data_IF_892797867418
#
_entry.id   IF_892797867418
#
_cell.length_a   1.000
_cell.length_b   1.000
_cell.length_c   1.000
_cell.angle_alpha   90.00
_cell.angle_beta   90.00
_cell.angle_gamma   90.00
#
_symmetry.space_group_name_H-M   'P 1'
#
loop_
_entity.id
_entity.type
_entity.pdbx_description
1 polymer ?
#
# COMPACT_ATOMS: atom_id res chain seq x y z
N UNK A 1 -0.98 31.68 14.39
CA UNK A 1 -2.02 31.43 13.25
C UNK A 1 -2.16 29.85 13.98
N UNK A 2 -3.78 29.86 14.21
CA UNK A 2 -4.35 28.67 14.57
C UNK A 2 -4.39 27.71 13.23
N UNK A 3 -3.86 26.69 12.91
CA UNK A 3 -4.25 25.91 11.60
C UNK A 3 -5.27 25.06 12.48
N UNK A 4 -5.92 25.13 11.31
CA UNK A 4 -7.36 24.50 11.16
C UNK A 4 -6.90 23.16 11.55
N UNK A 5 -6.93 22.33 11.94
CA UNK A 5 -6.48 20.68 12.10
C UNK A 5 -7.75 20.02 11.11
N UNK A 6 -8.97 20.70 11.17
CA UNK A 6 -10.10 19.68 10.51
C UNK A 6 -10.23 20.32 8.85
N UNK A 7 -10.20 19.41 8.05
CA UNK A 7 -10.74 19.98 6.97
C UNK A 7 -11.92 20.97 6.46
N UNK A 8 -12.14 22.23 5.72
CA UNK A 8 -13.00 22.56 5.43
C UNK A 8 -13.89 21.99 4.59
N UNK A 9 -15.27 22.04 5.52
CA UNK A 9 -16.65 21.62 4.33
C UNK A 9 -16.69 21.48 3.27
N UNK A 10 -16.36 22.73 2.33
CA UNK A 10 -15.95 23.06 0.97
C UNK A 10 -15.24 22.22 0.48
N UNK A 11 -14.44 22.02 1.05
CA UNK A 11 -13.18 21.40 0.29
C UNK A 11 -13.51 19.55 0.73
N UNK A 12 -14.04 19.13 1.13
CA UNK A 12 -15.04 18.11 1.81
C UNK A 12 -15.99 17.60 -0.04
N UNK A 13 -15.11 17.48 -1.31
CA UNK A 13 -16.34 17.05 -2.42
C UNK A 13 -16.11 15.85 -3.03
N UNK A 14 -15.11 14.79 -2.14
CA UNK A 14 -14.32 13.98 -2.68
C UNK A 14 -15.35 12.47 -2.67
N UNK A 15 -15.34 11.81 -3.77
CA UNK A 15 -16.40 10.67 -4.03
C UNK A 15 -15.78 9.43 -4.01
N UNK A 16 -16.59 8.30 -3.53
CA UNK A 16 -15.74 6.79 -3.33
C UNK A 16 -15.08 6.17 -4.47
N UNK A 17 -14.93 6.25 -5.37
CA UNK A 17 -13.97 5.78 -6.34
C UNK A 17 -12.73 6.78 -6.31
N UNK A 18 -12.64 7.68 -5.93
CA UNK A 18 -11.45 8.45 -5.98
C UNK A 18 -10.69 7.38 -5.17
N UNK A 19 -11.19 6.74 -4.12
CA UNK A 19 -10.98 5.96 -2.91
C UNK A 19 -10.24 5.04 -3.19
N UNK A 20 -11.04 4.63 -4.22
CA UNK A 20 -10.50 2.76 -5.26
C UNK A 20 -9.25 3.77 -5.52
N UNK A 21 -9.14 4.57 -6.33
CA UNK A 21 -8.05 4.77 -7.24
C UNK A 21 -6.75 5.36 -6.58
N UNK A 22 -6.76 5.57 -5.23
CA UNK A 22 -5.66 6.09 -4.27
C UNK A 22 -5.05 4.94 -3.73
N UNK A 23 -5.96 4.38 -3.40
CA UNK A 23 -5.82 2.72 -2.53
C UNK A 23 -5.07 2.08 -3.47
N UNK A 24 -5.85 1.76 -4.69
CA UNK A 24 -5.03 1.00 -5.69
C UNK A 24 -3.74 1.24 -6.08
N UNK A 25 -3.68 2.45 -6.19
CA UNK A 25 -2.23 2.91 -6.33
C UNK A 25 -1.12 2.94 -5.34
N UNK A 26 -1.46 2.56 -4.32
CA UNK A 26 -0.60 2.32 -3.36
C UNK A 26 -0.42 0.91 -3.46
N UNK A 27 -1.01 -0.18 -3.67
CA UNK A 27 -0.64 -1.28 -3.12
C UNK A 27 -0.26 -2.24 -4.68
N UNK A 28 -0.63 -1.35 -6.02
CA UNK A 28 -0.10 -2.13 -6.98
C UNK A 28 1.27 -1.39 -7.93
N UNK A 29 2.14 -2.69 -7.90
CA UNK A 29 3.28 -2.20 -7.75
C UNK A 29 4.29 -3.69 -7.50
N UNK A 30 5.69 -3.26 -7.61
CA UNK A 30 6.40 -3.95 -7.25
C UNK A 30 6.15 -5.06 -5.84
N UNK A 31 6.36 -4.64 -4.88
CA UNK A 31 5.88 -4.53 -3.49
C UNK A 31 5.07 -6.12 -3.70
N UNK A 32 4.38 -5.80 -4.20
CA UNK A 32 3.07 -7.11 -4.77
C UNK A 32 3.71 -8.42 -5.13
N UNK A 33 5.03 -8.27 -5.82
CA UNK A 33 5.62 -9.47 -6.50
C UNK A 33 6.44 -9.92 -5.49
N UNK A 34 7.41 -8.41 -4.77
CA UNK A 34 8.03 -9.43 -3.39
C UNK A 34 7.44 -10.02 -2.65
N UNK A 35 5.98 -9.57 -1.97
CA UNK A 35 4.98 -10.49 -0.86
C UNK A 35 4.84 -12.15 -1.76
N UNK A 36 4.58 -11.88 -3.00
CA UNK A 36 4.39 -12.79 -3.83
C UNK A 36 5.62 -13.92 -3.69
N UNK A 37 6.85 -13.46 -3.64
CA UNK A 37 8.18 -14.56 -3.53
C UNK A 37 8.75 -14.78 -2.50
N UNK A 38 8.10 -14.10 -1.29
CA UNK A 38 8.21 -14.68 0.06
C UNK A 38 6.95 -15.64 0.61
N UNK A 39 6.25 -15.45 -0.33
CA UNK A 39 4.72 -16.65 0.13
C UNK A 39 5.35 -17.72 -0.44
N UNK A 40 6.13 -17.83 -1.38
CA UNK A 40 6.69 -18.98 -1.77
C UNK A 40 8.12 -19.63 -0.96
N UNK A 41 8.47 -18.95 -0.40
CA UNK A 41 9.63 -19.19 0.52
C UNK A 41 9.11 -19.73 1.62
N UNK A 42 7.98 -20.11 1.91
CA UNK A 42 7.84 -20.97 2.92
C UNK A 42 7.47 -22.10 2.33
N UNK A 43 7.72 -22.51 1.24
CA UNK A 43 7.33 -23.76 1.36
C UNK A 43 5.88 -24.78 0.97
N UNK A 44 5.06 -23.79 0.32
CA UNK A 44 3.59 -23.71 0.85
C UNK A 44 2.93 -24.78 -0.39
N UNK A 45 2.11 -25.43 -0.77
CA UNK A 45 1.34 -25.96 -2.04
C UNK A 45 0.74 -24.76 -2.54
N UNK A 46 0.57 -24.53 -3.30
CA UNK A 46 -0.23 -23.88 -4.60
C UNK A 46 -1.39 -23.13 -4.09
N UNK A 47 -2.23 -24.16 -3.77
CA UNK A 47 -3.53 -23.75 -2.55
C UNK A 47 -3.44 -23.19 -1.55
N UNK A 48 -2.42 -23.45 -0.74
CA UNK A 48 -2.00 -22.73 0.40
C UNK A 48 -1.50 -21.45 0.30
N UNK A 49 -0.80 -21.21 -0.98
CA UNK A 49 -0.07 -19.62 -1.37
C UNK A 49 -1.32 -18.65 -1.78
N UNK A 50 -2.30 -19.27 -2.54
CA UNK A 50 -3.40 -18.75 -2.90
C UNK A 50 -4.41 -18.26 -1.61
N UNK A 51 -4.50 -19.03 -1.00
CA UNK A 51 -5.32 -18.97 0.55
C UNK A 51 -4.47 -18.00 0.98
N UNK A 52 -3.33 -18.05 1.97
CA UNK A 52 -2.30 -17.43 2.36
C UNK A 52 -2.82 -15.59 1.67
N UNK A 53 -2.82 -15.41 0.14
CA UNK A 53 -2.70 -14.34 -0.35
C UNK A 53 -3.96 -13.71 -0.16
N UNK A 54 -4.81 -14.33 -0.39
CA UNK A 54 -6.65 -14.55 0.15
C UNK A 54 -6.72 -13.89 1.31
N UNK A 55 -6.58 -14.47 2.75
CA UNK A 55 -6.94 -14.35 3.92
C UNK A 55 -5.98 -12.89 4.36
N UNK A 56 -4.68 -13.18 3.57
CA UNK A 56 -4.03 -11.65 4.41
C UNK A 56 -4.19 -10.48 3.40
N UNK A 57 -5.11 -10.35 2.10
CA UNK A 57 -5.53 -8.89 1.67
C UNK A 57 -7.02 -9.14 2.04
N UNK A 58 -7.53 -10.08 3.23
CA UNK A 58 -8.98 -9.08 3.29
C UNK A 58 -8.94 -8.28 4.98
N UNK A 59 -7.51 -8.23 5.66
CA UNK A 59 -7.39 -7.69 6.41
C UNK A 59 -7.26 -5.75 5.89
N UNK A 60 -7.36 -5.73 4.68
CA UNK A 60 -7.33 -4.55 4.17
C UNK A 60 -9.29 -3.94 4.29
N UNK A 61 -10.16 -4.87 4.70
CA UNK A 61 -11.74 -4.74 5.25
C UNK A 61 -11.14 -3.66 6.65
N UNK A 62 -10.43 -3.97 7.25
CA UNK A 62 -9.82 -3.04 8.64
C UNK A 62 -9.76 -1.59 7.94
N UNK A 63 -8.64 -1.77 7.55
CA UNK A 63 -8.41 -0.30 6.69
C UNK A 63 -9.95 0.56 6.20
N UNK A 64 -10.73 -0.21 5.43
CA UNK A 64 -12.31 0.48 4.43
C UNK A 64 -12.79 0.86 5.85
N UNK A 65 -12.86 0.32 7.37
CA UNK A 65 -13.69 0.45 7.72
C UNK A 65 -12.94 1.59 8.79
N UNK A 66 -11.76 2.12 8.97
CA UNK A 66 -11.33 2.86 9.56
C UNK A 66 -11.18 4.18 8.43
N UNK A 67 -10.99 4.35 7.44
CA UNK A 67 -11.10 4.97 6.42
C UNK A 67 -12.30 6.19 6.62
N UNK A 68 -13.71 5.44 7.35
CA UNK A 68 -15.00 5.98 7.90
C UNK A 68 -14.76 7.06 8.94
N UNK A 69 -13.52 6.75 9.49
CA UNK A 69 -13.16 7.70 10.91
C UNK A 69 -12.79 9.46 10.37
N UNK A 70 -12.27 9.12 9.07
CA UNK A 70 -11.79 10.56 8.25
C UNK A 70 -13.14 11.33 7.65
N UNK A 71 -13.69 10.41 6.94
CA UNK A 71 -15.32 11.08 6.53
C UNK A 71 -15.96 11.48 7.95
N UNK A 72 -15.92 10.77 9.41
CA UNK A 72 -17.07 11.60 10.20
C UNK A 72 -16.13 12.62 10.92
N UNK A 73 -14.77 12.61 11.72
CA UNK A 73 -14.13 13.22 11.65
C UNK A 73 -13.60 14.71 11.31
N UNK A 74 -13.57 14.91 9.85
CA UNK A 74 -12.91 15.56 9.14
C UNK A 74 -11.56 15.72 9.33
N UNK A 75 -10.57 15.23 10.11
CA UNK A 75 -9.91 15.10 10.07
C UNK A 75 -8.71 14.02 9.96
N UNK A 76 -7.28 13.71 9.65
CA UNK A 76 -6.11 13.00 9.95
C UNK A 76 -5.85 12.46 10.75
N UNK A 77 -5.36 10.76 10.82
CA UNK A 77 -6.25 9.45 12.06
C UNK A 77 -4.70 10.03 13.42
N UNK A 78 -4.00 10.88 12.62
CA UNK A 78 -3.54 11.05 14.23
C UNK A 78 -3.72 12.23 14.80
N UNK A 79 -4.60 12.97 14.34
CA UNK A 79 -5.75 14.04 14.65
C UNK A 79 -6.72 13.28 15.58
N UNK A 80 -7.66 12.53 15.02
CA UNK A 80 -8.67 11.77 15.47
C UNK A 80 -7.86 10.89 16.82
N UNK A 81 -7.02 10.20 16.59
CA UNK A 81 -6.47 9.26 18.18
C UNK A 81 -6.25 10.21 19.09
N UNK A 82 -6.05 11.26 19.66
CA UNK A 82 -6.57 12.05 20.18
C UNK A 82 -7.53 11.93 21.09
N UNK A 83 -9.00 11.65 20.38
CA UNK A 83 -10.05 11.71 20.96
C UNK A 83 -10.41 10.31 21.78
N UNK A 84 -9.01 9.54 22.05
CA UNK A 84 -9.10 7.90 22.28
C UNK A 84 -7.62 8.35 23.25
N UNK A 85 -6.80 8.91 23.33
CA UNK A 85 -6.02 8.95 23.93
C UNK A 85 -5.30 10.30 24.95
N UNK A 86 -6.08 11.28 24.88
CA UNK A 86 -6.03 12.17 25.25
C UNK A 86 -5.17 12.98 24.66
N UNK A 87 -4.92 14.81 24.63
CA UNK A 87 -3.86 15.27 23.78
C UNK A 87 -2.61 14.92 23.96
N UNK A 88 -2.10 14.90 25.22
CA UNK A 88 -0.87 14.64 25.80
C UNK A 88 -0.58 12.71 25.40
N UNK A 89 -1.85 11.81 25.88
CA UNK A 89 -1.01 10.54 25.52
C UNK A 89 -1.20 10.06 23.99
N UNK A 90 -1.27 10.98 23.16
CA UNK A 90 -1.53 11.08 21.54
C UNK A 90 -0.04 11.16 21.17
N UNK A 91 1.02 11.40 21.68
CA UNK A 91 2.17 11.25 21.59
C UNK A 91 3.20 10.77 21.33
N UNK A 92 2.25 9.13 22.03
CA UNK A 92 3.04 7.81 21.65
C UNK A 92 2.54 6.89 20.51
N UNK A 93 1.57 7.02 20.35
CA UNK A 93 0.35 6.23 19.23
C UNK A 93 1.21 7.42 17.69
N UNK A 94 1.07 8.05 17.97
CA UNK A 94 1.71 9.54 16.99
C UNK A 94 3.05 9.03 16.88
N UNK A 95 3.92 9.05 17.34
CA UNK A 95 5.52 9.13 17.44
C UNK A 95 5.59 7.48 16.64
N UNK A 96 5.10 6.40 17.34
CA UNK A 96 4.62 5.23 16.82
C UNK A 96 4.22 4.93 15.06
N UNK A 97 3.55 5.74 14.82
CA UNK A 97 2.88 5.79 13.66
C UNK A 97 3.84 6.42 12.64
N UNK A 98 4.50 7.65 13.20
CA UNK A 98 5.50 8.29 12.14
C UNK A 98 6.63 7.63 11.93
N UNK A 99 7.39 7.09 13.22
CA UNK A 99 8.50 5.89 13.00
C UNK A 99 8.12 4.59 11.60
N UNK A 100 7.03 4.06 11.82
CA UNK A 100 6.23 2.96 11.26
C UNK A 100 6.35 3.62 9.58
N UNK A 101 5.73 4.98 9.07
CA UNK A 101 5.66 5.52 7.72
C UNK A 101 7.19 6.34 7.07
N UNK A 102 7.61 6.90 8.34
CA UNK A 102 9.32 6.87 7.73
C UNK A 102 9.89 5.73 7.22
N UNK A 103 10.26 4.18 8.24
CA UNK A 103 10.25 3.06 7.69
C UNK A 103 10.19 2.17 6.40
N UNK A 104 8.50 2.85 6.28
CA UNK A 104 8.12 2.38 4.79
C UNK A 104 8.64 3.09 3.55
N UNK A 105 8.84 4.51 3.73
CA UNK A 105 9.66 5.26 3.26
C UNK A 105 10.76 4.63 2.82
N UNK A 106 11.61 3.90 4.01
CA UNK A 106 12.66 3.63 3.68
C UNK A 106 13.08 2.36 2.92
N UNK A 107 12.00 1.74 2.83
CA UNK A 107 11.93 0.32 2.38
C UNK A 107 11.33 0.86 0.88
N UNK A 108 10.65 1.30 0.68
CA UNK A 108 10.23 2.01 -1.14
C UNK A 108 11.45 2.44 -1.68
N UNK A 109 12.53 3.53 -1.00
CA UNK A 109 13.60 3.90 -1.52
C UNK A 109 14.50 3.06 -1.57
N UNK A 110 15.11 2.21 -0.97
CA UNK A 110 15.77 0.79 -1.11
C UNK A 110 15.09 -0.12 -2.86
N UNK A 111 14.00 -0.20 -2.41
CA UNK A 111 13.36 -1.13 -3.03
C UNK A 111 13.14 -0.24 -4.70
N UNK A 112 13.26 1.14 -4.91
CA UNK A 112 13.30 1.20 -5.79
C UNK A 112 14.72 1.60 -6.23
N UNK A 113 15.53 2.13 -5.39
CA UNK A 113 17.05 1.88 -6.06
C UNK A 113 17.55 0.75 -6.14
N UNK A 114 17.24 -0.45 -5.85
CA UNK A 114 18.13 -1.60 -6.01
C UNK A 114 17.09 -1.99 -7.42
N UNK A 115 15.74 -1.73 -8.14
CA UNK A 115 15.00 -1.78 -9.32
C UNK A 115 15.70 -1.17 -10.32
N UNK A 116 16.27 0.22 -9.81
CA UNK A 116 16.89 1.30 -11.05
C UNK A 116 18.19 0.66 -11.13
N UNK A 117 18.97 0.48 -10.01
CA UNK A 117 20.36 -0.23 -10.22
C UNK A 117 20.58 -1.36 -10.90
N UNK A 118 19.52 -2.28 -11.38
CA UNK A 118 18.92 -3.60 -12.13
C UNK A 118 18.94 -3.16 -13.16
N UNK A 119 17.82 -2.23 -14.32
CA UNK A 119 17.47 -1.49 -14.77
C UNK A 119 19.08 -1.32 -15.54
N UNK A 120 19.45 -0.49 -15.06
CA UNK A 120 20.85 0.29 -15.39
C UNK A 120 22.56 -0.78 -16.05
N UNK A 121 22.31 -2.10 -15.17
CA UNK A 121 22.54 -3.04 -15.34
C UNK A 121 22.41 -3.58 -16.79
N UNK A 122 21.21 -3.88 -16.78
CA UNK A 122 20.36 -4.83 -17.73
C UNK A 122 20.72 -3.86 -19.14
N UNK A 123 21.08 -2.32 -19.06
CA UNK A 123 21.44 -1.31 -20.28
C UNK A 123 22.45 -1.03 -20.23
N UNK A 124 23.72 -2.04 -20.09
CA UNK A 124 25.15 -2.14 -19.87
C UNK A 124 26.01 -1.22 -19.44
N UNK A 125 25.03 -0.34 -18.11
CA UNK A 125 25.65 0.74 -17.18
C UNK A 125 26.37 -0.25 -15.85
N UNK A 126 27.48 0.49 -16.02
CA UNK A 126 27.83 -0.14 -15.00
C UNK A 126 27.44 0.58 -13.33
N UNK A 127 27.08 -0.35 -12.63
CA UNK A 127 26.65 -0.07 -11.15
C UNK A 127 27.62 -0.26 -10.07
N UNK A 128 27.92 0.84 -9.74
CA UNK A 128 29.37 0.70 -8.30
C UNK A 128 28.32 1.49 -7.20
N UNK A 129 29.08 1.87 -5.88
CA UNK A 129 28.94 2.57 -5.39
C UNK A 129 28.57 4.37 -5.87
N UNK A 130 29.05 4.95 -6.67
CA UNK A 130 28.17 5.99 -6.79
C UNK A 130 27.57 6.18 -7.38
N UNK A 131 27.36 5.28 -8.34
CA UNK A 131 25.82 5.03 -9.09
C UNK A 131 24.77 5.01 -7.98
N UNK A 132 25.06 4.23 -7.09
CA UNK A 132 24.05 3.93 -6.41
C UNK A 132 23.68 5.08 -5.65
N UNK A 133 24.82 5.96 -4.96
CA UNK A 133 24.38 7.12 -4.10
C UNK A 133 23.53 8.58 -4.94
N UNK A 134 24.05 8.41 -6.22
CA UNK A 134 23.61 9.30 -7.32
C UNK A 134 21.80 8.77 -7.24
N UNK A 135 21.35 7.47 -7.51
CA UNK A 135 19.70 6.95 -7.54
C UNK A 135 19.67 6.87 -6.42
N UNK A 136 20.19 6.59 -5.19
CA UNK A 136 19.11 7.45 -4.06
C UNK A 136 19.06 8.56 -3.96
N UNK A 137 20.01 9.47 -3.86
CA UNK A 137 19.82 11.09 -3.93
C UNK A 137 18.42 11.41 -4.93
N UNK A 138 18.46 11.04 -6.22
CA UNK A 138 17.45 11.11 -7.02
C UNK A 138 16.30 10.86 -6.74
N UNK A 139 16.07 9.58 -6.14
CA UNK A 139 14.85 8.80 -5.49
C UNK A 139 14.43 9.68 -4.70
N UNK A 140 15.30 10.07 -3.62
CA UNK A 140 14.72 10.68 -2.30
C UNK A 140 14.32 11.93 -2.45
N UNK A 141 15.07 13.13 -3.85
CA UNK A 141 14.59 14.11 -4.18
C UNK A 141 12.73 13.94 -4.78
N UNK A 142 12.88 13.00 -5.45
CA UNK A 142 11.88 12.47 -5.87
C UNK A 142 10.45 12.84 -5.18
N UNK A 143 10.21 11.89 -4.45
CA UNK A 143 9.45 11.66 -3.15
C UNK A 143 9.41 12.69 -2.36
N UNK A 144 10.76 13.54 -2.06
CA UNK A 144 10.63 14.86 -1.09
C UNK A 144 9.63 15.72 -1.89
N UNK A 145 9.78 16.21 -3.22
CA UNK A 145 9.31 17.16 -3.94
C UNK A 145 7.39 16.45 -4.76
N UNK A 146 6.82 15.06 -4.22
CA UNK A 146 5.76 14.48 -4.17
C UNK A 146 5.39 15.03 -2.80
N UNK A 147 5.89 15.19 -1.65
CA UNK A 147 5.40 15.93 -0.64
C UNK A 147 4.71 17.42 -0.59
N UNK A 148 5.21 17.85 -1.39
CA UNK A 148 5.25 19.48 -1.80
C UNK A 148 3.87 19.63 -2.17
N UNK A 149 2.94 18.07 -3.13
CA UNK A 149 1.84 18.46 -4.19
C UNK A 149 0.67 18.33 -3.33
N UNK A 150 -0.13 19.52 -4.14
CA UNK A 150 -1.37 19.57 -3.73
C UNK A 150 -2.28 18.02 -4.04
N UNK A 151 -3.57 18.36 -2.84
CA UNK A 151 -3.96 17.20 -2.80
C UNK A 151 -4.70 16.51 -4.20
N UNK A 152 -4.85 17.78 -5.14
CA UNK A 152 -5.96 17.40 -6.27
C UNK A 152 -4.64 16.62 -7.33
N UNK A 153 -3.32 17.26 -6.86
CA UNK A 153 -2.10 17.00 -7.92
C UNK A 153 -1.79 15.51 -7.73
N UNK A 154 -1.83 15.14 -5.86
CA UNK A 154 -1.72 13.43 -5.67
C UNK A 154 -2.46 12.93 -6.19
N UNK A 155 -3.70 12.98 -6.40
CA UNK A 155 -4.74 12.27 -6.74
C UNK A 155 -4.69 11.87 -8.22
N UNK A 156 -4.64 13.30 -8.97
CA UNK A 156 -4.23 12.73 -10.77
C UNK A 156 -2.99 11.80 -10.44
N UNK A 157 -1.38 12.09 -9.88
CA UNK A 157 -0.89 11.47 -9.88
C UNK A 157 -1.07 9.91 -9.67
N UNK A 158 -1.29 9.82 -8.65
CA UNK A 158 -1.98 8.42 -8.04
C UNK A 158 -3.01 7.59 -9.53
N UNK A 159 -3.99 8.29 -9.53
CA UNK A 159 -4.59 8.09 -10.83
C UNK A 159 -3.83 7.35 -12.15
N UNK A 160 -2.75 8.60 -12.66
CA UNK A 160 -2.24 7.86 -13.48
C UNK A 160 -1.10 6.65 -13.31
N UNK A 161 -0.68 6.37 -12.08
CA UNK A 161 -0.01 5.48 -11.57
C UNK A 161 -0.63 3.95 -12.21
N UNK A 162 -1.80 4.42 -11.18
CA UNK A 162 -2.86 3.24 -11.25
C UNK A 162 -2.87 2.81 -12.20
N UNK A 163 -3.39 3.18 -13.72
CA UNK A 163 -3.75 2.76 -15.15
C UNK A 163 -2.06 2.00 -15.57
N UNK A 164 -0.89 2.84 -15.56
CA UNK A 164 0.21 2.29 -16.01
C UNK A 164 0.64 1.06 -15.08
N UNK A 165 0.75 1.02 -13.98
CA UNK A 165 1.03 0.30 -13.57
C UNK A 165 0.18 -0.97 -13.31
N UNK A 166 -0.98 -0.81 -13.07
CA UNK A 166 -2.12 -1.69 -13.51
C UNK A 166 -2.34 -2.71 -14.70
N UNK A 167 -1.79 -1.89 -16.23
CA UNK A 167 -1.65 -2.32 -17.44
C UNK A 167 -0.67 -3.23 -17.17
N UNK A 168 0.83 -2.81 -17.02
CA UNK A 168 1.97 -3.46 -16.63
C UNK A 168 1.84 -4.94 -16.15
N UNK A 169 1.11 -5.00 -14.54
CA UNK A 169 0.86 -6.04 -13.55
C UNK A 169 0.08 -6.85 -14.85
N UNK A 170 -1.28 -5.97 -15.14
CA UNK A 170 -2.13 -7.72 -16.33
C UNK A 170 -1.07 -7.96 -16.74
N UNK A 171 -0.05 -7.25 -17.89
CA UNK A 171 0.56 -7.95 -19.12
C UNK A 171 2.00 -8.89 -18.40
N UNK A 172 2.53 -8.18 -17.15
CA UNK A 172 3.39 -10.10 -16.52
C UNK A 172 2.81 -10.77 -15.91
N UNK A 173 1.33 -10.76 -15.66
CA UNK A 173 0.62 -11.41 -15.23
C UNK A 173 0.22 -12.67 -16.46
N UNK A 174 -0.46 -12.06 -17.77
CA UNK A 174 -0.82 -12.55 -18.81
C UNK A 174 0.67 -13.38 -19.32
N UNK A 175 1.82 -13.10 -19.35
CA UNK A 175 2.77 -14.11 -19.58
C UNK A 175 3.84 -14.57 -18.82
N UNK A 176 3.22 -14.54 -17.47
CA UNK A 176 3.67 -15.62 -16.34
C UNK A 176 2.80 -16.70 -16.49
N UNK A 177 1.41 -16.21 -16.70
CA UNK A 177 0.26 -17.49 -16.70
C UNK A 177 0.47 -18.46 -18.16
N UNK A 178 1.21 -17.93 -19.54
CA UNK A 178 1.92 -18.59 -20.68
C UNK A 178 2.68 -19.66 -20.23
N UNK A 179 3.89 -19.15 -19.20
CA UNK A 179 4.98 -19.58 -19.32
C UNK A 179 4.83 -20.46 -18.13
N UNK A 180 3.92 -20.69 -17.08
CA UNK A 180 3.87 -21.86 -15.73
C UNK A 180 3.90 -23.09 -16.42
N UNK A 181 4.45 -23.90 -15.60
CA UNK A 181 4.37 -25.14 -15.32
C UNK A 181 3.27 -25.63 -14.42
N UNK A 182 2.03 -25.62 -14.53
CA UNK A 182 0.77 -25.78 -13.89
C UNK A 182 0.89 -27.59 -13.64
N UNK A 183 1.31 -28.30 -14.45
CA UNK A 183 1.38 -30.00 -14.12
C UNK A 183 2.40 -29.68 -11.93
N UNK A 184 3.49 -28.72 -12.49
CA UNK A 184 4.89 -28.92 -11.47
C UNK A 184 4.26 -27.76 -10.12
N UNK A 185 3.34 -26.89 -10.50
CA UNK A 185 2.99 -25.90 -9.48
C UNK A 185 1.78 -26.90 -9.09
N UNK A 186 1.08 -27.33 -9.43
CA UNK A 186 -0.21 -28.65 -8.83
C UNK A 186 0.43 -29.58 -8.15
N UNK A 187 1.41 -29.97 -8.04
CA UNK A 187 2.36 -31.39 -7.71
C UNK A 187 3.08 -30.51 -6.60
N UNK A 188 3.03 -29.57 -6.09
CA UNK A 188 3.70 -28.86 -5.19
C UNK A 188 3.06 -29.66 -3.59
N UNK A 189 3.87 -30.35 -2.91
CA UNK A 189 3.09 -30.83 -1.73
C UNK A 189 3.08 -29.96 -0.66
N UNK A 190 1.55 -30.30 0.10
CA UNK A 190 1.54 -29.12 1.06
C UNK A 190 2.74 -28.78 2.57
N UNK A 191 2.79 -27.50 2.12
CA UNK A 191 3.55 -27.10 3.37
C UNK A 191 2.86 -26.96 5.19
N UNK A 192 3.84 -26.54 6.16
CA UNK A 192 3.41 -26.62 7.78
C UNK A 192 2.11 -25.66 7.29
N UNK A 193 1.14 -25.80 7.97
CA UNK A 193 -0.05 -24.51 8.60
C UNK A 193 0.59 -23.85 9.61
N UNK A 194 1.14 -23.84 10.70
CA UNK A 194 1.50 -23.38 11.61
C UNK A 194 2.95 -21.97 11.59
N UNK A 195 3.92 -23.65 10.74
CA UNK A 195 4.97 -22.55 10.42
C UNK A 195 5.37 -21.72 9.08
N UNK A 196 4.59 -22.03 8.26
CA UNK A 196 4.40 -21.65 6.99
C UNK A 196 3.58 -20.86 6.53
N UNK A 197 1.84 -21.16 6.56
CA UNK A 197 0.74 -20.40 6.52
C UNK A 197 0.56 -19.54 6.90
N UNK A 198 0.75 -19.47 8.97
CA UNK A 198 0.53 -18.53 9.53
C UNK A 198 1.51 -17.24 9.16
N UNK A 199 3.06 -17.52 9.05
CA UNK A 199 3.74 -16.53 9.02
C UNK A 199 3.31 -15.53 7.38
N UNK A 200 3.16 -16.47 5.89
CA UNK A 200 2.90 -16.30 4.98
C UNK A 200 1.53 -15.01 5.48
N UNK A 201 0.71 -15.75 5.86
CA UNK A 201 -0.66 -14.53 5.85
C UNK A 201 -0.39 -13.21 7.06
N UNK A 202 0.64 -13.84 7.76
CA UNK A 202 1.05 -12.48 8.54
C UNK A 202 1.64 -11.52 7.77
N UNK A 203 3.12 -11.99 7.24
CA UNK A 203 3.84 -10.77 6.48
C UNK A 203 2.68 -10.21 5.57
N UNK A 204 1.58 -10.40 5.02
CA UNK A 204 0.76 -9.61 3.93
C UNK A 204 -0.05 -8.99 4.52
N UNK A 205 -0.39 -9.27 6.01
CA UNK A 205 -1.35 -8.27 7.20
C UNK A 205 -0.60 -7.49 7.45
N UNK A 206 0.51 -7.43 8.13
CA UNK A 206 1.86 -6.75 8.86
C UNK A 206 2.27 -5.23 7.89
N UNK A 207 2.65 -6.47 6.38
CA UNK A 207 3.20 -5.43 5.43
C UNK A 207 2.48 -4.51 4.66
N UNK A 208 1.17 -4.94 4.55
CA UNK A 208 0.38 -4.08 3.93
C UNK A 208 -1.08 -3.56 4.23
N UNK A 209 -2.08 -4.03 4.94
CA UNK A 209 -3.06 -4.40 5.49
C UNK A 209 -3.46 -3.11 6.61
N UNK A 210 -2.85 -4.17 7.62
CA UNK A 210 -2.96 -3.18 8.95
C UNK A 210 -2.17 -2.25 9.35
N UNK A 211 -0.89 -2.10 8.95
CA UNK A 211 0.35 -0.92 8.80
C UNK A 211 -0.24 0.25 7.81
N UNK A 212 -1.72 0.51 6.53
CA UNK A 212 -2.32 1.14 6.08
C UNK A 212 -3.25 1.87 7.72
N UNK A 213 -3.62 1.46 8.51
CA UNK A 213 -4.48 1.59 9.37
C UNK A 213 -3.70 2.76 10.31
N UNK A 214 -2.82 3.02 10.23
CA UNK A 214 -2.49 4.86 10.55
C UNK A 214 -2.36 5.51 9.87
N UNK A 215 -3.10 5.12 8.54
CA UNK A 215 -3.35 6.43 7.61
C UNK A 215 -4.60 6.49 6.78
N UNK A 216 -5.57 5.26 7.06
CA UNK A 216 -6.78 5.27 6.53
C UNK A 216 -7.92 6.32 6.65
N UNK A 217 -7.40 7.16 7.57
CA UNK A 217 -8.41 8.36 7.42
C UNK A 217 -7.84 9.49 6.54
N UNK A 218 -6.43 9.34 6.14
CA UNK A 218 -5.71 10.86 5.65
C UNK A 218 -6.35 11.21 4.30
N UNK A 219 -6.42 9.91 3.29
CA UNK A 219 -7.48 10.23 2.47
C UNK A 219 -8.58 10.52 2.43
N UNK A 220 -9.61 9.74 3.07
CA UNK A 220 -11.16 9.56 3.04
C UNK A 220 -11.55 11.07 4.18
N UNK A 221 -10.71 11.69 4.55
CA UNK A 221 -10.78 12.98 5.24
C UNK A 221 -11.77 14.17 4.35
N UNK A 222 -11.24 14.12 2.83
CA UNK A 222 -11.97 14.70 2.22
C UNK A 222 -13.35 14.15 1.59
N UNK A 223 -13.62 13.52 1.69
CA UNK A 223 -15.07 13.01 1.60
C UNK A 223 -16.01 13.34 1.85
N UNK A 224 -16.90 13.27 0.71
CA UNK A 224 -18.44 14.40 0.82
C UNK A 224 -18.69 13.57 2.34
N UNK A 225 -19.10 14.13 3.17
CA UNK A 225 -20.11 13.52 4.57
C UNK A 225 -21.28 13.03 4.19
N UNK A 226 -21.95 13.34 2.75
CA UNK A 226 -23.36 12.93 2.40
C UNK A 226 -23.13 11.17 1.80
N UNK A 227 -21.79 11.12 0.95
CA UNK A 227 -21.37 9.54 0.93
C UNK A 227 -21.85 8.32 1.10
N UNK A 228 -22.14 7.29 0.73
CA UNK A 228 -22.44 5.99 1.47
C UNK A 228 -21.00 5.66 2.41
N UNK A 229 -21.70 5.08 3.44
CA UNK A 229 -20.45 4.52 4.54
C UNK A 229 -20.10 3.21 4.07
N UNK A 230 -20.94 2.73 3.19
CA UNK A 230 -20.46 1.28 2.58
C UNK A 230 -20.00 1.29 1.23
N UNK A 231 -20.32 2.67 0.71
CA UNK A 231 -19.10 2.92 -0.61
C UNK A 231 -17.76 3.16 -0.20
N UNK A 232 -17.48 3.81 0.59
CA UNK A 232 -16.15 4.69 1.01
C UNK A 232 -15.77 2.95 1.76
N UNK A 233 -16.63 1.83 2.51
CA UNK A 233 -15.92 0.89 3.00
C UNK A 233 -15.55 0.12 2.19
N UNK A 234 -16.08 -0.07 0.75
CA UNK A 234 -16.58 -1.08 -0.49
C UNK A 234 -14.83 -0.52 -1.11
N UNK A 235 -14.87 0.69 -1.37
CA UNK A 235 -13.69 1.75 -2.90
C UNK A 235 -13.00 1.06 -1.60
N UNK A 236 -12.55 1.39 -0.83
CA UNK A 236 -10.93 1.04 0.17
C UNK A 236 -10.47 -0.69 0.13
N UNK A 237 -11.44 -1.58 0.90
CA UNK A 237 -11.05 -2.99 0.82
C UNK A 237 -10.99 -3.19 -0.56
N UNK A 238 -11.91 -2.72 -1.79
CA UNK A 238 -11.14 -3.42 -3.21
C UNK A 238 -10.36 -3.45 -3.29
N UNK A 239 -9.95 -2.10 -3.35
CA UNK A 239 -8.66 -1.27 -4.11
C UNK A 239 -7.55 -1.75 -3.38
N UNK A 240 -7.56 -2.25 -2.36
CA UNK A 240 -6.63 -2.53 -1.49
C UNK A 240 -6.10 -4.23 -1.54
N UNK A 241 -7.66 -4.89 -1.73
CA UNK A 241 -7.93 -6.37 -1.89
C UNK A 241 -6.96 -6.75 -3.21
N UNK A 242 -7.88 -6.09 -4.10
CA UNK A 242 -7.45 -6.95 -5.80
C UNK A 242 -6.13 -6.87 -5.66
N UNK A 243 -5.27 -5.62 -5.92
CA UNK A 243 -3.98 -5.77 -5.85
C UNK A 243 -3.09 -6.92 -5.84
N UNK A 244 -3.38 -7.29 -4.05
CA UNK A 244 -3.22 -8.42 -3.16
C UNK A 244 -2.97 -9.63 -3.69
N UNK A 245 -4.41 -9.89 -4.05
CA UNK A 245 -4.55 -11.51 -4.36
C UNK A 245 -4.33 -11.85 -5.41
N UNK A 246 -4.29 -10.81 -6.24
CA UNK A 246 -3.41 -10.82 -7.75
C UNK A 246 -2.01 -11.02 -8.25
#
# INVERSE_FOLDING_TARGET
>A
MQTNIFVDKKERTGKPHELFGIWMATQIGILGLIYGAIIVSYELSFIQSILAAFVGALSFILVGYLSLSGKIGGTTMFNLSRAVFGVQGNYIPTLCGWINLVGWMCVNVVTATLTLLTLLGILGINTNTFTTIIALIILAILIAISGFLSQESLVKLQSFFTYVFGLMTLIVLGFLLLKTNWDLLFALPSGNWISGFLPAVSIIIAGTGISWAIAAADYSVYQDPKNSDFAIILSTTLAGFIPLFI
#
